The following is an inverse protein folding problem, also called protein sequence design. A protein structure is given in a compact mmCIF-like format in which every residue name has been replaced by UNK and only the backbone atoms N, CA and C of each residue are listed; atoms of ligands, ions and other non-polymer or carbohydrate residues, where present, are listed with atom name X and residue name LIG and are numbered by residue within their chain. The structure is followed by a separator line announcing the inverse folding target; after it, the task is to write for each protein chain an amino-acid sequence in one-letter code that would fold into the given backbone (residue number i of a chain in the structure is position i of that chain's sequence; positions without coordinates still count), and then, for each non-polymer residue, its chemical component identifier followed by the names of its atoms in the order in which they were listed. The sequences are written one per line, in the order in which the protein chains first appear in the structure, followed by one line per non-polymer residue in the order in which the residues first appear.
data_IF_053149176127
#
_entry.id   IF_053149176127
#
_cell.length_a   1.000
_cell.length_b   1.000
_cell.length_c   1.000
_cell.angle_alpha   90.00
_cell.angle_beta   90.00
_cell.angle_gamma   90.00
#
_symmetry.space_group_name_H-M   'P 1'
#
loop_
_entity.id
_entity.type
_entity.pdbx_description
1 polymer ?
#
# COMPACT_ATOMS: atom_id res chain seq x y z
N UNK A 1 -29.51 -7.08 13.17
CA UNK A 1 -28.13 -5.84 13.96
C UNK A 1 -27.54 -6.15 15.02
N UNK A 2 -27.32 -7.65 14.54
CA UNK A 2 -26.38 -8.27 15.73
C UNK A 2 -25.11 -8.19 15.47
N UNK A 3 -24.22 -8.15 13.61
CA UNK A 3 -23.07 -8.15 13.97
C UNK A 3 -22.18 -6.79 14.79
N UNK A 4 -22.74 -5.96 15.19
CA UNK A 4 -22.08 -4.81 15.36
C UNK A 4 -21.56 -4.39 16.82
N UNK A 5 -22.40 -5.65 17.63
CA UNK A 5 -21.80 -6.08 19.37
C UNK A 5 -21.01 -7.05 19.05
N UNK A 6 -21.14 -8.19 18.00
CA UNK A 6 -19.64 -8.73 17.94
C UNK A 6 -18.15 -8.16 17.39
N UNK A 7 -18.00 -7.16 16.68
CA UNK A 7 -17.75 -5.87 16.03
C UNK A 7 -16.48 -5.24 17.71
N UNK A 8 -17.83 -4.61 18.51
CA UNK A 8 -17.66 -4.23 19.77
C UNK A 8 -16.48 -4.78 20.17
N UNK A 9 -17.27 -6.12 20.68
CA UNK A 9 -16.18 -7.59 22.01
C UNK A 9 -14.80 -7.44 21.46
N UNK A 10 -14.95 -8.15 19.64
CA UNK A 10 -13.46 -8.17 19.23
C UNK A 10 -12.47 -7.14 19.58
N UNK A 11 -12.94 -5.75 19.81
CA UNK A 11 -12.12 -4.86 19.86
C UNK A 11 -11.53 -4.62 21.05
N UNK A 12 -12.52 -5.26 22.26
CA UNK A 12 -12.30 -5.35 23.68
C UNK A 12 -10.91 -5.75 24.28
N UNK A 13 -10.19 -4.62 24.81
CA UNK A 13 -8.69 -5.22 25.25
C UNK A 13 -8.96 -6.46 26.73
N UNK A 14 -9.81 -6.48 27.07
CA UNK A 14 -9.87 -7.43 28.05
C UNK A 14 -10.90 -8.83 27.99
N UNK A 15 -10.63 -8.86 26.69
CA UNK A 15 -11.73 -10.02 26.51
C UNK A 15 -10.34 -11.06 26.65
N UNK A 16 -11.02 -11.90 27.52
CA UNK A 16 -10.29 -13.55 27.98
C UNK A 16 -10.26 -14.17 26.43
N UNK A 17 -8.88 -14.64 26.49
CA UNK A 17 -8.59 -15.79 25.68
C UNK A 17 -9.18 -16.66 24.68
N UNK A 18 -9.97 -17.35 25.73
CA UNK A 18 -11.10 -18.33 25.11
C UNK A 18 -12.26 -18.17 24.49
N UNK A 19 -12.51 -16.81 25.20
CA UNK A 19 -13.29 -16.03 24.08
C UNK A 19 -12.97 -15.37 22.74
N UNK A 20 -11.62 -15.01 22.68
CA UNK A 20 -10.71 -15.00 21.41
C UNK A 20 -11.13 -16.19 20.43
N UNK A 21 -10.55 -17.47 21.25
CA UNK A 21 -10.73 -18.65 20.37
C UNK A 21 -12.10 -18.80 19.64
N UNK A 22 -13.08 -18.85 20.71
CA UNK A 22 -14.52 -18.91 20.74
C UNK A 22 -14.78 -17.83 19.03
N UNK A 23 -14.30 -16.72 18.83
CA UNK A 23 -14.75 -15.70 18.01
C UNK A 23 -13.62 -16.09 16.82
N UNK A 24 -12.33 -16.93 16.67
CA UNK A 24 -12.34 -17.31 15.93
C UNK A 24 -12.19 -18.20 14.74
N UNK A 25 -13.02 -19.49 15.92
CA UNK A 25 -13.63 -20.65 15.99
C UNK A 25 -14.74 -20.50 15.18
N UNK A 26 -15.76 -19.23 15.29
CA UNK A 26 -16.29 -19.08 14.78
C UNK A 26 -16.48 -18.64 13.16
N UNK A 27 -15.46 -17.68 12.91
CA UNK A 27 -14.80 -17.73 11.62
C UNK A 27 -15.43 -16.94 10.57
N UNK A 28 -15.92 -15.72 11.41
CA UNK A 28 -16.77 -14.50 10.69
C UNK A 28 -15.62 -13.72 10.18
N UNK A 29 -15.46 -13.37 8.62
CA UNK A 29 -14.84 -13.13 7.75
C UNK A 29 -14.59 -11.40 8.17
N UNK A 30 -15.26 -10.62 9.07
CA UNK A 30 -15.55 -9.61 9.31
C UNK A 30 -14.45 -9.24 10.51
N UNK A 31 -14.68 -10.21 11.66
CA UNK A 31 -14.38 -10.04 12.74
C UNK A 31 -12.64 -10.48 12.70
N UNK A 32 -12.68 -11.99 11.79
CA UNK A 32 -11.28 -12.37 11.56
C UNK A 32 -10.18 -11.11 11.66
N UNK A 33 -10.31 -9.86 10.49
CA UNK A 33 -9.42 -9.23 10.12
C UNK A 33 -9.27 -7.82 11.75
N UNK A 34 -10.33 -7.76 12.03
CA UNK A 34 -10.25 -6.77 13.52
C UNK A 34 -9.67 -8.06 14.68
N UNK A 35 -9.76 -8.85 14.71
CA UNK A 35 -9.13 -9.87 15.75
C UNK A 35 -7.41 -9.74 15.54
N UNK A 36 -7.08 -10.13 14.18
CA UNK A 36 -5.64 -10.30 14.00
C UNK A 36 -4.47 -9.20 14.06
N UNK A 37 -5.56 -7.93 14.34
CA UNK A 37 -4.73 -6.37 14.82
C UNK A 37 -4.74 -6.46 16.06
N UNK A 38 -5.19 -7.08 16.92
CA UNK A 38 -5.24 -6.93 18.20
C UNK A 38 -3.73 -7.16 19.15
N UNK A 39 -3.23 -6.22 19.86
CA UNK A 39 -2.03 -6.34 20.39
C UNK A 39 -1.51 -7.44 21.63
N UNK A 40 -2.45 -8.27 21.43
CA UNK A 40 -2.81 -9.21 23.25
C UNK A 40 -2.85 -11.00 22.48
N UNK A 41 -2.51 -10.67 20.85
CA UNK A 41 -2.26 -12.33 20.41
C UNK A 41 -1.09 -13.17 21.04
N UNK A 42 -1.79 -14.49 20.77
CA UNK A 42 -0.63 -15.25 21.71
C UNK A 42 -0.22 -15.69 20.39
N UNK A 43 0.86 -16.27 19.98
CA UNK A 43 1.12 -17.54 18.99
C UNK A 43 -0.19 -18.11 18.26
N UNK A 44 -0.46 -18.83 19.13
CA UNK A 44 -1.62 -19.61 18.91
C UNK A 44 -2.91 -19.03 17.88
N UNK A 45 -2.73 -18.11 18.45
CA UNK A 45 -4.10 -17.51 17.80
C UNK A 45 -3.61 -17.03 16.08
N UNK A 46 -2.11 -16.24 16.54
CA UNK A 46 -2.14 -16.04 15.00
C UNK A 46 -1.98 -17.19 14.06
N UNK A 47 -1.17 -18.32 14.60
CA UNK A 47 -1.98 -19.75 13.83
C UNK A 47 -2.94 -20.21 13.31
N UNK A 48 -3.54 -19.88 14.13
CA UNK A 48 -5.09 -20.01 13.92
C UNK A 48 -6.05 -19.23 13.14
N UNK A 49 -5.68 -17.78 13.10
CA UNK A 49 -6.12 -17.04 12.07
C UNK A 49 -5.44 -16.86 10.92
N UNK A 50 -4.43 -17.67 10.64
CA UNK A 50 -3.48 -17.51 9.47
C UNK A 50 -3.61 -19.00 8.70
N UNK A 51 -4.55 -19.35 9.69
CA UNK A 51 -5.20 -21.21 9.09
C UNK A 51 -6.21 -20.92 8.81
N UNK A 52 -6.92 -20.05 8.79
CA UNK A 52 -8.36 -19.49 7.91
C UNK A 52 -8.49 -19.40 7.06
N UNK A 53 -7.37 -18.80 6.16
CA UNK A 53 -6.76 -19.01 4.70
C UNK A 53 -7.27 -17.21 4.15
N UNK A 54 -7.77 -16.98 5.04
CA UNK A 54 -8.65 -15.46 4.67
C UNK A 54 -7.65 -14.30 4.93
N UNK A 55 -7.79 -13.50 3.64
CA UNK A 55 -7.51 -12.89 2.74
C UNK A 55 -6.97 -11.83 3.63
N UNK A 56 -7.79 -10.39 3.65
CA UNK A 56 -7.99 -10.01 4.84
C UNK A 56 -7.64 -9.93 6.15
N UNK A 57 -7.76 -11.28 7.06
CA UNK A 57 -7.06 -11.29 8.28
C UNK A 57 -6.04 -11.59 7.93
N UNK A 58 -5.19 -12.11 7.15
CA UNK A 58 -3.25 -12.66 6.52
C UNK A 58 -2.95 -10.83 6.18
N UNK A 59 -3.34 -10.17 5.42
CA UNK A 59 -2.49 -8.64 5.29
C UNK A 59 -3.22 -8.08 6.74
N UNK A 60 -4.27 -8.20 7.62
CA UNK A 60 -4.12 -7.21 9.02
C UNK A 60 -3.07 -8.00 10.25
N UNK A 61 -2.75 -9.49 10.08
CA UNK A 61 -1.75 -9.73 10.65
C UNK A 61 -0.12 -9.31 10.26
N UNK A 62 -0.01 -9.22 9.14
CA UNK A 62 0.97 -8.62 8.31
C UNK A 62 1.39 -7.29 9.04
N UNK A 63 0.33 -6.79 8.38
CA UNK A 63 0.59 -4.83 9.16
C UNK A 63 0.61 -4.61 10.27
N UNK A 64 -0.02 -5.82 11.09
CA UNK A 64 -0.18 -5.66 12.64
C UNK A 64 1.49 -6.26 13.40
N UNK A 65 2.18 -6.66 12.56
CA UNK A 65 3.67 -7.32 12.78
C UNK A 65 3.62 -8.70 13.51
N UNK A 66 2.36 -9.58 13.28
CA UNK A 66 2.37 -10.69 13.75
C UNK A 66 2.91 -11.81 12.55
N UNK A 67 2.92 -11.76 11.77
CA UNK A 67 3.88 -12.68 10.47
C UNK A 67 5.35 -11.83 10.19
N UNK A 68 6.29 -13.31 11.01
CA UNK A 68 7.51 -12.61 10.68
C UNK A 68 7.73 -12.09 8.72
N UNK A 69 8.42 -11.32 8.54
CA UNK A 69 8.79 -10.72 7.18
C UNK A 69 9.13 -11.42 6.34
N UNK A 70 9.56 -12.91 6.64
CA UNK A 70 10.74 -13.87 6.12
C UNK A 70 9.53 -14.63 5.41
N UNK A 71 8.18 -14.86 5.99
CA UNK A 71 7.14 -16.05 5.98
C UNK A 71 6.18 -14.68 5.16
N UNK A 72 6.37 -13.39 4.81
CA UNK A 72 5.38 -12.96 3.91
C UNK A 72 6.00 -13.75 2.34
N UNK A 73 4.64 -13.84 1.00
CA UNK A 73 5.27 -14.56 -0.30
C UNK A 73 5.95 -13.24 -0.69
N UNK A 74 7.22 -13.46 -1.59
CA UNK A 74 7.41 -12.42 -2.14
C UNK A 74 7.04 -11.93 -3.60
N UNK A 75 5.99 -12.83 -3.89
CA UNK A 75 5.15 -12.56 -4.81
C UNK A 75 3.94 -11.59 -4.66
N UNK A 76 4.06 -11.55 -3.22
CA UNK A 76 2.52 -11.24 -2.80
C UNK A 76 2.60 -9.66 -2.84
N UNK A 77 2.68 -8.58 -3.60
CA UNK A 77 2.64 -7.48 -3.64
C UNK A 77 1.54 -6.44 -2.09
N UNK A 78 0.75 -6.98 -2.27
CA UNK A 78 -0.37 -6.40 -1.07
C UNK A 78 0.09 -6.94 0.51
N UNK A 79 1.12 -8.33 0.67
CA UNK A 79 1.23 -8.01 1.69
C UNK A 79 2.64 -7.56 2.42
N UNK A 80 3.08 -7.46 0.93
CA UNK A 80 4.28 -6.92 1.01
C UNK A 80 3.95 -4.87 1.54
N UNK A 81 3.30 -4.56 0.86
CA UNK A 81 2.54 -2.64 0.80
C UNK A 81 1.96 -2.89 2.52
N UNK A 82 1.38 -3.80 2.98
CA UNK A 82 0.86 -4.21 4.17
C UNK A 82 1.73 -4.16 5.65
N UNK A 83 3.01 -4.47 5.61
CA UNK A 83 3.85 -4.73 6.17
C UNK A 83 5.43 -3.48 6.02
N UNK A 84 4.59 -3.09 4.99
CA UNK A 84 6.34 -1.73 4.78
C UNK A 84 6.38 -1.07 5.83
N UNK A 85 5.66 -0.41 6.44
CA UNK A 85 5.42 0.80 7.10
C UNK A 85 5.98 -0.12 8.41
N UNK A 86 6.46 -1.46 8.51
CA UNK A 86 6.61 -1.65 9.83
C UNK A 86 8.34 -1.12 10.35
N UNK A 87 8.55 -1.58 11.79
CA UNK A 87 10.54 -1.21 12.13
C UNK A 87 11.28 -2.33 11.18
N UNK A 88 10.70 -3.46 11.39
CA UNK A 88 11.54 -4.67 10.59
C UNK A 88 11.39 -4.78 9.03
N UNK A 89 10.36 -4.49 8.56
CA UNK A 89 10.48 -3.94 6.65
C UNK A 89 11.71 -4.48 6.00
N UNK A 90 12.16 -5.09 5.38
CA UNK A 90 13.02 -5.40 4.85
C UNK A 90 13.55 -4.65 3.87
N UNK A 91 14.39 -4.11 3.50
CA UNK A 91 14.46 -2.75 2.98
C UNK A 91 15.14 -3.23 1.30
N UNK A 92 14.66 -4.13 1.33
CA UNK A 92 14.30 -4.84 -0.80
C UNK A 92 13.18 -4.67 -0.80
N UNK A 93 12.31 -5.02 -0.03
CA UNK A 93 10.98 -4.85 -0.26
C UNK A 93 10.50 -3.21 -1.30
N UNK A 94 10.78 -2.24 -0.21
CA UNK A 94 10.60 -1.23 -1.24
C UNK A 94 11.15 -0.86 -3.01
N UNK A 95 12.30 -1.72 -2.96
CA UNK A 95 13.03 -1.67 -4.46
C UNK A 95 12.09 -3.10 -5.24
N UNK A 96 11.63 -4.01 -4.47
CA UNK A 96 10.63 -4.86 -5.38
C UNK A 96 9.58 -4.40 -5.91
N UNK A 97 8.81 -3.64 -4.34
CA UNK A 97 7.05 -2.72 -4.52
C UNK A 97 7.43 -1.94 -5.94
N UNK A 98 9.01 -0.67 -5.83
CA UNK A 98 8.83 0.16 -6.53
C UNK A 98 9.41 -0.21 -8.17
N UNK A 99 9.87 -1.24 -8.26
CA UNK A 99 9.95 -2.44 -9.50
C UNK A 99 8.76 -3.22 -10.11
N UNK A 100 8.00 -3.26 -9.14
CA UNK A 100 6.64 -4.08 -9.24
C UNK A 100 6.29 -3.96 -10.62
N UNK A 101 5.60 -5.03 -11.75
CA UNK A 101 5.27 -4.64 -12.77
C UNK A 101 3.61 -3.83 -13.24
N UNK A 102 3.35 -4.22 -12.29
CA UNK A 102 1.89 -3.84 -12.36
C UNK A 102 1.64 -2.67 -11.87
N UNK A 103 1.03 -1.64 -12.39
CA UNK A 103 1.05 0.09 -12.25
C UNK A 103 0.21 0.35 -10.94
N UNK A 104 -1.35 -0.36 -10.84
CA UNK A 104 -1.84 -0.15 -9.90
C UNK A 104 -1.00 -0.97 -8.65
N UNK A 105 0.27 -1.76 -8.50
CA UNK A 105 0.95 -1.71 -7.20
C UNK A 105 1.76 -0.58 -6.56
N UNK A 106 2.51 0.08 -7.91
CA UNK A 106 2.89 1.09 -8.00
C UNK A 106 2.62 2.23 -7.85
N UNK A 107 1.31 2.46 -8.07
CA UNK A 107 0.32 3.55 -7.54
C UNK A 107 0.41 3.15 -6.00
N UNK A 108 -0.26 2.29 -5.59
CA UNK A 108 -0.57 2.34 -4.08
C UNK A 108 1.18 2.38 -3.62
N UNK A 109 1.87 1.80 -3.91
CA UNK A 109 3.84 2.93 -2.79
C UNK A 109 3.63 3.86 -3.12
N UNK A 110 3.28 4.66 -3.91
CA UNK A 110 3.41 5.81 -4.20
C UNK A 110 2.49 6.56 -3.34
N UNK A 111 1.22 6.08 -3.38
CA UNK A 111 0.47 6.91 -1.98
C UNK A 111 1.04 7.20 -0.76
N UNK A 112 2.27 6.16 -0.07
CA UNK A 112 3.15 6.26 0.93
C UNK A 112 3.88 7.49 0.52
N UNK A 113 3.79 7.46 -0.52
CA UNK A 113 5.22 8.80 -0.55
C UNK A 113 4.99 10.47 -0.07
N UNK A 114 3.76 10.72 0.56
CA UNK A 114 3.25 11.81 1.17
C UNK A 114 4.24 12.28 2.55
N UNK A 115 4.44 10.44 3.04
CA UNK A 115 4.57 10.76 4.68
C UNK A 115 5.84 10.01 4.76
N UNK A 116 6.59 9.41 3.21
CA UNK A 116 7.76 8.52 3.21
C UNK A 116 8.82 9.12 2.65
N UNK A 117 9.90 9.88 2.76
CA UNK A 117 10.64 10.12 1.96
C UNK A 117 11.16 8.89 0.77
N UNK A 118 11.71 8.62 1.51
CA UNK A 118 12.33 7.24 0.77
C UNK A 118 11.51 6.27 -0.37
N UNK A 119 10.30 6.25 -0.27
CA UNK A 119 9.33 5.56 -1.10
C UNK A 119 9.06 6.88 -2.22
N UNK A 120 9.31 7.73 -1.83
CA UNK A 120 9.06 9.21 -2.69
C UNK A 120 10.24 9.30 -3.63
N UNK A 121 11.52 9.46 -3.42
CA UNK A 121 12.96 8.60 -4.16
C UNK A 121 12.70 7.22 -4.69
N UNK A 122 12.18 6.42 -4.36
CA UNK A 122 11.73 4.63 -4.95
C UNK A 122 11.37 5.21 -6.56
N UNK A 123 9.78 6.33 -6.34
CA UNK A 123 8.89 6.37 -7.34
C UNK A 123 9.58 7.82 -7.90
N UNK A 124 10.06 8.21 -7.76
CA UNK A 124 10.40 9.63 -8.46
C UNK A 124 10.58 9.99 -9.82
N UNK A 125 11.14 8.34 -10.32
CA UNK A 125 11.57 7.64 -11.26
C UNK A 125 10.83 7.34 -12.76
N UNK A 126 9.81 6.99 -12.04
CA UNK A 126 8.85 5.59 -12.53
C UNK A 126 8.06 6.06 -13.58
N UNK A 127 8.21 5.16 -14.76
CA UNK A 127 7.74 5.48 -16.25
C UNK A 127 5.93 5.48 -16.36
N UNK A 128 5.27 5.47 -15.32
CA UNK A 128 4.12 5.79 -15.07
C UNK A 128 3.88 6.96 -14.76
N UNK A 129 3.49 8.42 -15.11
CA UNK A 129 3.67 9.81 -14.74
C UNK A 129 2.54 9.73 -13.40
N UNK A 130 1.65 8.92 -13.15
CA UNK A 130 0.70 9.44 -11.82
C UNK A 130 1.47 8.87 -10.75
N UNK A 131 2.61 7.55 -10.94
CA UNK A 131 3.63 7.26 -10.07
C UNK A 131 4.91 8.53 -9.46
N UNK A 132 5.15 8.46 -10.88
CA UNK A 132 6.17 9.64 -10.01
C UNK A 132 5.71 10.62 -9.74
N UNK A 133 4.64 11.46 -10.13
CA UNK A 133 3.96 12.43 -9.21
C UNK A 133 3.84 12.53 -8.11
N UNK A 134 3.71 11.94 -7.52
CA UNK A 134 3.18 11.27 -5.87
C UNK A 134 4.81 12.04 -5.61
N UNK A 135 5.70 11.65 -5.77
CA UNK A 135 7.09 12.17 -5.32
C UNK A 135 7.36 13.80 -5.35
N UNK A 136 6.62 14.86 -6.09
CA UNK A 136 6.49 15.95 -6.08
C UNK A 136 6.51 16.60 -5.09
N UNK A 137 6.02 16.66 -4.35
CA UNK A 137 5.53 17.40 -3.08
C UNK A 137 7.15 17.41 -1.83
N UNK A 138 8.27 16.31 -2.32
CA UNK A 138 9.69 16.33 -2.10
C UNK A 138 10.44 17.32 -2.88
N UNK A 139 10.03 17.59 -3.61
CA UNK A 139 10.98 18.12 -4.09
C UNK A 139 10.58 19.45 -4.72
N UNK A 140 9.60 20.41 -3.98
CA UNK A 140 8.77 21.40 -3.79
C UNK A 140 9.56 22.40 -2.97
N UNK A 141 10.64 22.12 -1.98
CA UNK A 141 11.26 22.85 -1.60
C UNK A 141 11.49 24.15 -1.78
N UNK A 142 11.65 25.22 -1.70
CA UNK A 142 11.83 26.76 -1.94
C UNK A 142 13.28 26.96 -2.14
N UNK A 143 13.61 27.54 -3.56
CA UNK A 143 14.85 28.29 -3.29
C UNK A 143 16.19 28.08 -2.70
N UNK A 144 16.93 27.38 -3.51
CA UNK A 144 18.50 27.88 -3.61
C UNK A 144 19.63 26.72 -2.49
N UNK A 145 18.98 25.19 -2.45
CA UNK A 145 19.93 24.15 -2.45
C UNK A 145 19.32 22.47 -2.49
N UNK A 146 18.74 22.34 -3.86
CA UNK A 146 18.24 21.02 -3.88
C UNK A 146 19.28 20.79 -5.52
N UNK A 147 19.87 19.72 -5.52
CA UNK A 147 20.48 19.37 -6.40
C UNK A 147 19.72 18.95 -7.21
N UNK A 148 20.22 18.48 -8.95
CA UNK A 148 19.74 18.09 -9.80
C UNK A 148 18.90 17.42 -10.08
N UNK A 149 17.27 17.29 -10.12
CA UNK A 149 16.92 15.98 -10.38
C UNK A 149 17.78 14.54 -11.14
N UNK A 150 17.85 13.58 -11.05
CA UNK A 150 18.39 12.43 -11.65
C UNK A 150 18.54 13.08 -12.77
N UNK A 151 19.99 12.53 -13.55
CA UNK A 151 20.05 12.97 -15.00
C UNK A 151 19.61 11.79 -15.54
N UNK A 152 18.95 11.80 -16.60
CA UNK A 152 17.92 10.56 -17.72
C UNK A 152 16.26 10.74 -17.19
N UNK A 153 15.91 11.00 -16.84
CA UNK A 153 14.41 10.91 -16.51
C UNK A 153 13.47 11.84 -16.94
N UNK A 154 13.95 13.02 -17.47
CA UNK A 154 13.22 13.84 -17.74
C UNK A 154 12.00 13.29 -19.10
N UNK A 155 11.85 12.56 -19.87
CA UNK A 155 11.76 12.61 -21.23
C UNK A 155 10.04 11.86 -20.86
N UNK A 156 9.67 11.15 -19.93
CA UNK A 156 8.59 10.45 -20.39
C UNK A 156 7.06 11.11 -19.66
N UNK A 157 6.76 12.17 -19.17
CA UNK A 157 5.64 13.20 -18.43
C UNK A 157 5.25 14.10 -19.35
N UNK A 158 6.05 14.79 -20.10
CA UNK A 158 6.26 15.87 -20.69
C UNK A 158 6.36 15.63 -22.29
N UNK A 159 5.11 15.08 -23.01
CA UNK A 159 5.13 15.85 -24.72
C UNK A 159 4.10 14.29 -25.37
N UNK A 160 2.76 14.67 -24.71
CA UNK A 160 1.48 14.07 -25.77
C UNK A 160 0.72 15.14 -26.15
N UNK A 161 1.14 16.05 -26.39
CA UNK A 161 -0.12 16.93 -26.73
C UNK A 161 -0.59 16.57 -28.50
N UNK A 162 -2.06 16.27 -28.46
CA UNK A 162 -2.13 16.07 -29.76
C UNK A 162 -2.13 16.87 -30.69
N UNK A 163 -0.99 17.71 -31.31
CA UNK A 163 -1.24 17.87 -32.66
C UNK A 163 -2.10 17.68 -33.87
N UNK A 164 -2.80 18.53 -34.37
CA UNK A 164 -3.75 18.57 -35.08
C UNK A 164 -4.61 17.97 -35.53
N UNK A 165 -6.40 18.55 -35.49
CA UNK A 165 -5.91 19.45 -36.83
C UNK A 165 -7.06 21.24 -37.16
N UNK A 166 -6.35 21.95 -37.09
CA UNK A 166 -7.43 23.04 -37.25
C UNK A 166 -7.51 23.10 -39.06
N UNK A 167 -8.69 22.61 -39.31
CA UNK A 167 -9.51 23.05 -40.71
C UNK A 167 -10.13 24.35 -40.67
N UNK A 168 -9.69 25.60 -41.47
CA UNK A 168 -10.14 26.75 -41.65
C UNK A 168 -11.06 26.00 -42.74
N UNK A 169 -12.49 26.16 -43.08
CA UNK A 169 -13.14 26.81 -43.78
C UNK A 169 -13.43 28.27 -44.54
N UNK A 170 -12.90 28.33 -45.97
CA UNK A 170 -12.82 29.76 -46.23
C UNK A 170 -14.02 29.79 -46.84
N UNK A 171 -14.95 31.10 -46.78
CA UNK A 171 -15.97 31.50 -47.30
C UNK A 171 -15.82 31.75 -48.50
N UNK A 172 -16.23 31.44 -49.81
CA UNK A 172 -16.74 32.58 -50.93
C UNK A 172 -18.22 32.40 -51.36
N UNK A 173 -18.56 33.24 -51.68
CA UNK A 173 -19.97 33.40 -52.12
C UNK A 173 -20.70 33.53 -53.14
N UNK A 174 -21.83 33.27 -53.72
CA UNK A 174 -22.96 33.44 -54.43
C UNK A 174 -24.15 34.03 -53.97
#
# INVERSE_FOLDING_TARGET
MPDETLLLLAEHPALPAADIDALVVAGDPRLLPVLARRPDLTAAHVDALTGTGDRATFLALVEAGRVPPLAVPRDDPDAMLAGLDRADAPGEWLRLLASWPEPPVRRRLAALAMDRPDVARAVAGDPDCSVAAAAVPWWGCRRTSCGPWPPGRRRACGSRSPRGTTRRPTSSPT
#
